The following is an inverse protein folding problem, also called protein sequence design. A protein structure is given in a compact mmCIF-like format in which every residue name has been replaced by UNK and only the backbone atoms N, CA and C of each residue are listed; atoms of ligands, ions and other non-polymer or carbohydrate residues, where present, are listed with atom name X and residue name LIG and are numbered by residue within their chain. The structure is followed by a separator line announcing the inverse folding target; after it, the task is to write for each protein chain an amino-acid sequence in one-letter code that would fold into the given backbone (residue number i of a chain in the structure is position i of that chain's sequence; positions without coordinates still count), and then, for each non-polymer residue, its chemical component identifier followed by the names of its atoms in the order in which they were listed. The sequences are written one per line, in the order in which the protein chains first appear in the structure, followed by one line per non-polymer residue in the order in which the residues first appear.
data_IF_044091194791
#
_entry.id   IF_044091194791
#
_cell.length_a   1.000
_cell.length_b   1.000
_cell.length_c   1.000
_cell.angle_alpha   90.00
_cell.angle_beta   90.00
_cell.angle_gamma   90.00
#
_symmetry.space_group_name_H-M   'P 1'
#
loop_
_entity.id
_entity.type
_entity.pdbx_description
1 polymer ?
#
# COMPACT_ATOMS: atom_id res chain seq x y z
N UNK A 1 -11.93 11.16 5.53
CA UNK A 1 -10.54 10.69 4.69
C UNK A 1 -9.80 10.09 6.14
N UNK A 2 -9.05 9.10 5.84
CA UNK A 2 -7.90 8.33 6.75
C UNK A 2 -6.48 9.26 6.78
N UNK A 3 -6.39 9.27 8.10
CA UNK A 3 -4.84 10.06 8.39
C UNK A 3 -4.24 8.91 8.53
N UNK A 4 -2.99 9.08 7.56
CA UNK A 4 -1.70 8.37 7.27
C UNK A 4 -0.92 8.00 8.40
N UNK A 5 -0.86 9.62 8.51
CA UNK A 5 0.35 9.84 9.74
C UNK A 5 -0.38 8.82 11.16
N UNK A 6 -1.59 8.68 10.97
CA UNK A 6 -1.61 7.48 12.18
C UNK A 6 -1.94 6.24 12.03
N UNK A 7 -1.85 5.85 10.62
CA UNK A 7 -1.35 4.30 10.66
C UNK A 7 0.50 4.05 10.40
N UNK A 8 0.81 5.18 9.80
CA UNK A 8 2.44 5.17 9.69
C UNK A 8 3.31 5.07 11.00
N UNK A 9 3.87 3.91 11.24
CA UNK A 9 4.78 3.19 12.40
C UNK A 9 5.81 3.68 11.62
N UNK A 10 6.42 5.18 11.56
CA UNK A 10 7.86 5.14 10.95
C UNK A 10 9.18 4.25 12.03
N UNK A 11 8.95 3.70 12.60
CA UNK A 11 9.72 3.19 13.48
C UNK A 11 10.15 2.08 12.82
N UNK A 12 8.96 1.50 11.89
CA UNK A 12 9.47 -0.03 11.45
C UNK A 12 10.75 -0.07 10.62
N UNK A 13 10.43 1.40 9.67
CA UNK A 13 11.11 1.66 8.37
C UNK A 13 12.88 1.20 8.77
N UNK A 14 13.75 0.12 8.38
CA UNK A 14 14.75 0.62 8.69
C UNK A 14 15.53 1.53 7.88
N UNK A 15 14.75 2.14 7.19
CA UNK A 15 15.39 3.48 5.93
C UNK A 15 13.77 3.93 5.33
N UNK A 16 13.90 5.40 5.52
CA UNK A 16 13.04 6.41 4.81
C UNK A 16 13.00 5.71 3.22
N UNK A 17 11.37 5.49 2.57
CA UNK A 17 11.73 5.43 0.99
C UNK A 17 12.77 6.71 0.53
N UNK A 18 13.12 6.19 -0.30
CA UNK A 18 13.67 6.64 -1.67
C UNK A 18 13.13 7.73 -2.52
N UNK A 19 12.16 7.50 -2.58
CA UNK A 19 10.75 8.26 -3.24
C UNK A 19 10.02 7.32 -3.68
N UNK A 20 9.31 8.19 -5.13
CA UNK A 20 7.79 7.38 -5.79
C UNK A 20 8.21 6.29 -6.98
N UNK A 21 7.77 6.30 -7.13
CA UNK A 21 7.65 5.12 -7.82
C UNK A 21 5.49 4.84 -8.56
N UNK A 22 5.33 4.55 -10.32
CA UNK A 22 4.04 4.38 -10.46
C UNK A 22 3.52 2.95 -10.69
N UNK A 23 2.66 2.21 -10.26
CA UNK A 23 2.11 0.92 -10.58
C UNK A 23 2.52 0.35 -11.73
N UNK A 24 2.90 -0.40 -12.02
CA UNK A 24 2.70 -1.39 -13.24
C UNK A 24 2.87 -2.73 -12.69
N UNK A 25 2.06 -3.52 -13.71
CA UNK A 25 1.75 -4.92 -13.69
C UNK A 25 3.41 -5.51 -14.13
N UNK A 26 3.21 -6.56 -13.18
CA UNK A 26 4.24 -7.45 -13.09
C UNK A 26 5.27 -7.03 -11.87
N UNK A 27 5.21 -5.92 -11.24
CA UNK A 27 6.27 -5.15 -10.58
C UNK A 27 6.10 -5.82 -9.36
N UNK A 28 6.79 -6.36 -8.73
CA UNK A 28 7.33 -6.89 -7.59
C UNK A 28 6.99 -6.05 -6.00
N UNK A 29 6.09 -6.05 -5.44
CA UNK A 29 6.17 -5.34 -3.88
C UNK A 29 6.37 -5.60 -2.48
N UNK A 30 6.47 -4.96 -1.67
CA UNK A 30 6.32 -5.57 -0.26
C UNK A 30 5.68 -4.04 0.44
N UNK A 31 4.91 -4.79 1.72
CA UNK A 31 4.58 -3.88 2.96
C UNK A 31 5.07 -4.36 4.22
N UNK A 32 5.16 -3.59 5.23
CA UNK A 32 5.01 -4.33 6.59
C UNK A 32 3.48 -3.42 6.93
N UNK A 33 2.57 -3.92 7.20
CA UNK A 33 1.42 -3.56 8.19
C UNK A 33 1.15 -4.12 9.53
N UNK A 34 0.39 -3.57 9.69
CA UNK A 34 0.09 -3.82 11.30
C UNK A 34 -0.17 -5.34 12.03
N UNK A 35 -0.78 -5.64 10.88
CA UNK A 35 -1.69 -7.28 11.07
C UNK A 35 -1.20 -7.89 10.88
N UNK A 36 0.16 -8.07 9.66
CA UNK A 36 0.24 -9.30 8.82
C UNK A 36 1.88 -9.10 8.80
N UNK A 37 2.29 -8.14 9.03
CA UNK A 37 4.03 -7.76 9.19
C UNK A 37 4.64 -7.63 7.64
N UNK A 38 5.27 -8.09 7.43
CA UNK A 38 6.15 -7.75 6.04
C UNK A 38 5.15 -8.86 5.17
N UNK A 39 4.73 -8.65 4.21
CA UNK A 39 4.43 -9.36 3.14
C UNK A 39 4.72 -9.48 1.56
N UNK A 40 5.18 -10.05 0.56
CA UNK A 40 5.56 -9.46 -0.94
C UNK A 40 4.14 -10.07 -1.82
N UNK A 41 4.48 -9.32 -2.38
CA UNK A 41 3.72 -9.17 -3.39
C UNK A 41 4.03 -8.83 -5.05
N UNK A 42 2.99 -9.53 -5.82
CA UNK A 42 3.09 -8.55 -7.58
C UNK A 42 1.65 -7.49 -7.79
N UNK A 43 2.00 -6.62 -8.70
CA UNK A 43 0.88 -5.87 -8.91
C UNK A 43 0.35 -6.80 -10.14
N UNK A 44 -1.13 -7.36 -10.29
CA UNK A 44 -1.85 -7.89 -11.18
C UNK A 44 -2.39 -7.15 -12.33
N UNK A 45 -3.00 -6.18 -11.34
CA UNK A 45 -3.58 -5.13 -12.24
C UNK A 45 -3.60 -3.39 -12.13
N UNK A 46 -3.86 -3.09 -13.01
CA UNK A 46 -3.58 -1.11 -13.12
C UNK A 46 -5.11 -0.26 -13.25
N UNK A 47 -5.54 0.60 -12.66
CA UNK A 47 -5.80 1.41 -13.72
C UNK A 47 -7.60 0.96 -12.88
N UNK A 48 -7.85 0.17 -12.19
CA UNK A 48 -9.30 -0.23 -11.53
C UNK A 48 -10.02 1.07 -10.49
N UNK A 49 -11.07 0.68 -10.31
CA UNK A 49 -12.07 1.86 -9.79
C UNK A 49 -13.02 0.29 -8.72
N UNK A 50 -12.82 1.47 -7.72
CA UNK A 50 -13.93 0.71 -6.75
C UNK A 50 -14.75 1.81 -5.91
N UNK A 51 -15.55 1.29 -5.23
CA UNK A 51 -16.72 2.26 -4.48
C UNK A 51 -15.90 1.64 -3.08
N UNK A 52 -15.35 2.42 -2.40
CA UNK A 52 -15.02 1.99 -0.83
C UNK A 52 -15.16 2.74 0.25
N UNK A 53 -15.86 1.77 1.11
CA UNK A 53 -16.05 2.71 2.75
C UNK A 53 -15.18 2.94 3.15
N UNK A 54 -15.15 4.37 3.71
CA UNK A 54 -13.78 4.51 4.68
C UNK A 54 -14.55 5.23 5.89
N UNK A 55 -14.82 3.98 7.10
CA UNK A 55 -15.53 5.34 8.29
C UNK A 55 -16.76 5.67 7.65
N UNK A 56 -17.81 5.20 7.26
CA UNK A 56 -18.98 5.23 7.01
C UNK A 56 -19.19 6.17 5.50
N UNK A 57 -18.25 6.58 5.17
CA UNK A 57 -18.33 7.50 4.01
C UNK A 57 -17.43 6.54 2.54
N UNK A 58 -18.87 6.60 1.99
CA UNK A 58 -18.49 5.93 0.56
C UNK A 58 -17.56 6.69 -0.12
N UNK A 59 -16.37 6.09 -1.16
CA UNK A 59 -15.60 7.10 -2.23
C UNK A 59 -15.65 6.29 -2.88
N UNK A 60 -15.67 7.08 -4.18
CA UNK A 60 -15.25 6.20 -5.25
C UNK A 60 -13.64 6.40 -5.55
N UNK A 61 -12.89 5.28 -5.74
CA UNK A 61 -11.54 5.72 -5.98
C UNK A 61 -11.22 5.26 -7.78
N UNK A 62 -10.51 6.11 -8.17
CA UNK A 62 -9.60 5.54 -9.49
C UNK A 62 -8.62 5.40 -9.60
N UNK A 63 -7.84 4.30 -10.80
CA UNK A 63 -6.18 4.41 -11.02
C UNK A 63 -5.98 3.21 -9.97
N UNK A 64 -7.03 2.71 -8.65
CA UNK A 64 -6.24 1.41 -8.43
C UNK A 64 -5.24 0.13 -8.62
N UNK A 65 -4.48 -0.04 -7.82
CA UNK A 65 -3.90 -1.30 -8.51
C UNK A 65 -4.30 -2.15 -7.50
N UNK A 66 -4.17 -3.38 -7.91
CA UNK A 66 -4.73 -4.96 -7.22
C UNK A 66 -2.97 -5.47 -7.12
N UNK A 67 -2.86 -5.93 -6.28
CA UNK A 67 -2.07 -6.51 -5.60
C UNK A 67 -2.48 -8.28 -5.16
N UNK A 68 -1.44 -9.49 -5.33
CA UNK A 68 -1.44 -10.68 -5.07
C UNK A 68 -0.36 -11.12 -4.45
N UNK A 69 -0.74 -11.82 -3.50
CA UNK A 69 0.41 -12.34 -2.38
C UNK A 69 1.57 -12.90 -3.51
N UNK A 70 2.92 -13.14 -2.96
CA UNK A 70 4.19 -13.44 -4.09
C UNK A 70 4.96 -13.52 -3.19
N UNK A 71 5.37 -14.51 -1.99
CA UNK A 71 6.01 -14.89 -1.29
C UNK A 71 7.28 -14.67 -1.45
N UNK A 72 8.11 -14.53 -0.90
CA UNK A 72 9.49 -14.20 -0.69
C UNK A 72 10.49 -15.29 -0.10
N UNK A 73 11.03 -16.43 -0.75
CA UNK A 73 11.78 -17.42 0.34
C UNK A 73 12.67 -16.58 1.05
N UNK A 74 13.15 -15.59 0.73
CA UNK A 74 13.88 -15.28 1.45
C UNK A 74 13.65 -14.29 2.91
N UNK A 75 12.17 -14.39 2.78
CA UNK A 75 11.34 -13.32 4.03
C UNK A 75 10.08 -14.59 4.40
N UNK A 76 10.26 -15.04 4.97
CA UNK A 76 9.28 -15.92 5.26
C UNK A 76 8.05 -15.36 6.56
N UNK A 77 7.21 -15.57 5.47
CA UNK A 77 6.06 -14.90 6.46
C UNK A 77 4.97 -15.61 6.28
N UNK A 78 4.41 -16.48 7.31
CA UNK A 78 3.16 -17.73 7.10
C UNK A 78 1.83 -17.24 6.52
N UNK A 79 1.78 -15.70 6.40
CA UNK A 79 0.03 -15.22 6.43
C UNK A 79 0.20 -15.52 4.57
N UNK A 80 -0.87 -16.10 4.23
CA UNK A 80 -1.44 -16.62 3.31
C UNK A 80 -1.44 -15.64 1.71
N UNK A 81 -1.96 -14.51 2.38
CA UNK A 81 -2.58 -13.72 1.51
C UNK A 81 -1.78 -11.99 1.72
N UNK A 82 -1.52 -11.08 1.02
CA UNK A 82 -0.31 -9.94 0.79
C UNK A 82 -1.40 -9.07 2.12
N UNK A 83 -2.25 -8.77 1.99
CA UNK A 83 -2.68 -8.18 3.59
C UNK A 83 -4.23 -8.67 4.23
N UNK A 84 -4.77 -8.51 5.07
CA UNK A 84 -5.72 -8.99 5.99
C UNK A 84 -6.47 -7.37 6.47
N UNK A 85 -7.56 -7.65 6.89
CA UNK A 85 -8.10 -6.66 7.72
C UNK A 85 -7.24 -5.76 8.75
N UNK A 86 -6.79 -5.10 8.99
CA UNK A 86 -6.30 -4.23 10.23
C UNK A 86 -4.52 -3.71 9.59
N UNK A 87 -4.57 -3.74 8.11
CA UNK A 87 -3.16 -3.80 7.14
C UNK A 87 -3.83 -2.45 6.25
N UNK A 88 -4.42 -1.67 6.15
CA UNK A 88 -5.08 -0.88 5.86
C UNK A 88 -4.50 0.61 5.98
N UNK A 89 -3.86 1.00 5.16
CA UNK A 89 -3.09 2.67 5.37
C UNK A 89 -1.90 2.42 5.09
N UNK A 90 -1.12 0.67 5.15
CA UNK A 90 0.14 0.51 4.64
C UNK A 90 0.58 1.02 3.76
N UNK A 91 1.77 1.07 3.27
CA UNK A 91 2.62 1.72 2.04
C UNK A 91 2.94 0.33 1.30
N UNK A 92 2.90 0.61 0.26
CA UNK A 92 2.95 -0.51 -1.03
C UNK A 92 4.75 0.21 -1.44
N UNK A 93 5.78 -0.92 -1.71
CA UNK A 93 6.61 -0.15 -2.08
C UNK A 93 7.11 -1.35 -2.94
N UNK A 94 8.39 -0.69 -3.61
CA UNK A 94 8.97 -1.53 -4.81
C UNK A 94 10.20 -2.04 -3.53
N UNK A 95 10.78 -3.16 -3.97
CA UNK A 95 12.01 -3.81 -3.46
C UNK A 95 12.91 -3.06 -3.42
N UNK A 96 13.20 -1.82 -3.76
CA UNK A 96 14.31 -0.85 -3.43
C UNK A 96 13.59 0.55 -2.91
N UNK A 97 12.70 0.21 -2.20
CA UNK A 97 12.14 1.13 -1.30
C UNK A 97 11.47 2.54 -1.69
N UNK A 98 11.17 2.41 -3.15
CA UNK A 98 9.99 3.25 -3.71
C UNK A 98 8.66 3.15 -3.23
N UNK A 99 8.37 4.22 -2.97
CA UNK A 99 7.08 4.51 -2.60
C UNK A 99 5.98 4.07 -3.81
N UNK A 100 4.93 3.03 -3.67
CA UNK A 100 4.05 3.20 -5.04
C UNK A 100 2.47 3.41 -4.45
N UNK A 101 1.87 3.39 -3.61
CA UNK A 101 1.13 3.65 -2.60
C UNK A 101 0.70 3.16 -1.70
N UNK A 102 -0.70 3.15 -1.39
CA UNK A 102 -1.46 2.74 -0.05
C UNK A 102 -2.39 2.06 0.14
N UNK A 103 -2.14 1.22 0.51
CA UNK A 103 -3.56 0.24 0.64
C UNK A 103 -4.78 0.67 1.44
N UNK A 104 -5.60 0.27 0.59
CA UNK A 104 -7.16 0.59 0.65
C UNK A 104 -7.98 -0.11 1.33
N UNK A 105 -8.20 -1.39 0.88
CA UNK A 105 -8.96 -2.45 0.99
C UNK A 105 -8.32 -3.79 0.62
N UNK A 106 -9.31 -4.72 1.23
CA UNK A 106 -8.96 -6.43 0.69
C UNK A 106 -9.93 -6.64 0.24
N UNK A 107 -10.26 -7.07 -1.33
CA UNK A 107 -11.01 -7.22 -1.92
C UNK A 107 -10.58 -9.39 -2.31
N UNK A 108 -11.57 -10.45 -2.13
CA UNK A 108 -10.83 -11.57 -1.50
C UNK A 108 -9.55 -11.47 -1.84
N UNK A 109 -8.65 -12.37 -2.52
CA UNK A 109 -7.04 -12.21 -2.11
C UNK A 109 -6.48 -11.35 -2.65
N UNK A 110 -6.89 -10.54 -3.06
CA UNK A 110 -6.44 -9.54 -3.62
C UNK A 110 -6.22 -8.13 -2.46
N UNK A 111 -5.43 -7.29 -2.67
CA UNK A 111 -5.30 -6.17 -2.24
C UNK A 111 -5.25 -5.09 -3.00
N UNK A 112 -6.30 -3.87 -2.79
CA UNK A 112 -5.99 -2.86 -3.44
C UNK A 112 -5.20 -1.74 -2.94
N UNK A 113 -5.23 -0.64 -3.87
CA UNK A 113 -4.25 0.48 -3.31
C UNK A 113 -4.32 1.44 -4.17
N UNK A 114 -4.06 2.40 -3.65
CA UNK A 114 -4.40 3.99 -3.77
C UNK A 114 -2.77 4.65 -4.84
N UNK A 115 -2.88 4.90 -5.48
CA UNK A 115 -1.34 5.50 -6.00
C UNK A 115 -0.90 6.63 -5.51
N UNK A 116 0.44 6.82 -5.08
CA UNK A 116 0.98 7.80 -3.82
C UNK A 116 0.45 8.67 -4.77
N UNK A 117 0.14 9.40 -6.14
CA UNK A 117 0.19 10.76 -6.56
C UNK A 117 -1.40 11.03 -6.06
N UNK A 118 -2.19 10.28 -5.97
CA UNK A 118 -3.55 11.04 -5.35
C UNK A 118 -3.47 11.10 -4.03
N UNK A 119 -2.78 10.49 -3.00
CA UNK A 119 -2.71 10.48 -1.56
C UNK A 119 -2.30 12.32 -1.66
N UNK A 120 -1.55 12.80 -2.38
CA UNK A 120 -1.32 14.20 -2.53
C UNK A 120 -2.78 14.92 -2.57
N UNK A 121 -3.13 14.66 -3.36
CA UNK A 121 -4.68 15.36 -3.30
C UNK A 121 -5.30 15.40 -2.64
N UNK A 122 -5.17 14.78 -1.19
CA UNK A 122 -6.14 14.82 0.01
C UNK A 122 -5.62 15.70 0.78
N UNK A 123 -4.55 16.18 0.20
CA UNK A 123 -3.99 16.88 1.72
C UNK A 123 -3.33 15.84 2.62
N UNK A 124 -2.57 15.35 2.52
CA UNK A 124 -1.51 14.02 3.31
C UNK A 124 -0.66 14.38 2.95
N UNK A 125 -0.02 15.68 3.85
CA UNK A 125 1.20 16.28 3.53
C UNK A 125 2.56 15.33 4.33
N UNK A 126 2.05 14.72 4.97
CA UNK A 126 3.22 13.67 5.96
C UNK A 126 4.77 12.95 5.03
N UNK A 127 4.04 13.11 3.79
CA UNK A 127 5.20 12.75 3.07
C UNK A 127 6.64 13.78 1.86
N UNK A 128 5.77 15.08 2.78
CA UNK A 128 6.49 16.01 2.99
C UNK A 128 8.08 15.54 1.95
N UNK A 129 8.65 15.90 0.58
CA UNK A 129 9.89 15.88 0.35
C UNK A 129 11.08 16.62 1.35
N UNK A 130 10.20 17.57 1.46
CA UNK A 130 11.60 18.40 2.31
C UNK A 130 11.94 17.89 3.51
N UNK A 131 10.98 17.20 4.21
CA UNK A 131 11.12 16.11 5.64
C UNK A 131 11.81 15.45 5.29
N UNK A 132 11.78 14.80 4.23
CA UNK A 132 12.80 13.53 3.77
C UNK A 132 13.89 14.11 2.82
#
# INVERSE_FOLDING_TARGET
IFKITDTLNMDWQPSFPQGVANAQINRRVYKKGAKTGVTFGIITAIKGSADINLRNTNYHFKDLFAIERDPDPANPNPFPEFIDFGDSGSLVLTLNNLIIGIILAKMGKYAYACPIKYIKNFGLEFWNPEVT
#
